data_IF_992815449768
#
_entry.id   IF_992815449768
#
_cell.length_a   1.000
_cell.length_b   1.000
_cell.length_c   1.000
_cell.angle_alpha   90.00
_cell.angle_beta   90.00
_cell.angle_gamma   90.00
#
_symmetry.space_group_name_H-M   'P 1'
#
loop_
_entity.id
_entity.type
_entity.pdbx_description
1 polymer ?
#
# COMPACT_ATOMS: atom_id res chain seq x y z
N UNK A 1 -62.71 11.72 15.20
CA UNK A 1 -61.76 12.51 16.36
C UNK A 1 -60.87 13.15 15.87
N UNK A 2 -60.90 14.44 16.48
CA UNK A 2 -59.69 15.08 17.01
C UNK A 2 -58.33 14.84 16.70
N UNK A 3 -57.16 15.67 16.47
CA UNK A 3 -57.38 17.66 16.29
C UNK A 3 -56.00 17.86 15.62
N UNK A 4 -56.01 18.94 15.07
CA UNK A 4 -55.85 20.34 15.48
C UNK A 4 -54.08 20.97 15.65
N UNK A 5 -54.04 21.89 14.93
CA UNK A 5 -52.78 22.91 14.85
C UNK A 5 -51.12 21.76 15.31
N UNK A 6 -49.95 23.29 15.00
CA UNK A 6 -49.59 24.53 14.54
C UNK A 6 -48.22 24.94 13.92
N UNK A 7 -48.18 24.78 12.76
CA UNK A 7 -46.77 26.00 12.81
C UNK A 7 -45.59 26.17 13.37
N UNK A 8 -44.46 25.89 13.13
CA UNK A 8 -43.08 26.23 13.20
C UNK A 8 -42.44 26.73 12.37
N UNK A 9 -42.30 28.78 11.63
CA UNK A 9 -41.51 28.90 10.88
C UNK A 9 -40.52 29.25 11.69
N UNK A 10 -38.69 28.45 11.44
CA UNK A 10 -37.99 29.84 11.10
C UNK A 10 -36.79 29.89 10.24
N UNK A 11 -36.75 30.11 9.30
CA UNK A 11 -35.63 30.58 8.33
C UNK A 11 -34.42 30.92 9.13
N UNK A 12 -33.17 30.35 8.64
CA UNK A 12 -31.78 31.16 8.77
C UNK A 12 -30.88 30.35 7.78
N UNK A 13 -31.04 30.90 6.37
CA UNK A 13 -29.99 31.03 5.59
C UNK A 13 -29.20 31.76 5.94
N UNK A 14 -27.98 31.84 5.80
CA UNK A 14 -26.92 32.58 5.41
C UNK A 14 -25.16 31.89 6.05
N UNK A 15 -24.97 32.28 4.83
CA UNK A 15 -23.44 31.89 5.04
C UNK A 15 -23.03 30.27 4.37
N UNK A 16 -22.47 30.22 3.13
CA UNK A 16 -21.27 29.34 2.41
C UNK A 16 -19.90 30.01 2.84
N UNK A 17 -19.06 28.71 3.16
CA UNK A 17 -18.13 28.48 1.77
C UNK A 17 -18.13 27.64 1.88
N UNK A 18 -17.43 26.68 0.65
CA UNK A 18 -17.00 25.40 0.24
C UNK A 18 -17.67 24.10 0.16
N UNK A 19 -17.76 24.15 -1.27
CA UNK A 19 -17.89 22.71 -1.77
C UNK A 19 -16.98 21.47 -0.66
N UNK A 20 -17.26 21.38 0.12
CA UNK A 20 -16.55 19.70 0.89
C UNK A 20 -16.87 18.64 0.04
N UNK A 21 -16.37 18.37 -1.65
CA UNK A 21 -16.91 17.35 -2.45
C UNK A 21 -16.87 16.01 -1.26
N UNK A 22 -17.73 15.18 -1.59
CA UNK A 22 -17.74 13.99 -0.86
C UNK A 22 -16.84 13.25 -1.13
N UNK A 23 -15.53 12.93 -0.26
CA UNK A 23 -14.99 11.78 0.03
C UNK A 23 -16.05 10.90 0.67
N UNK A 24 -16.04 9.38 -0.19
CA UNK A 24 -16.34 8.58 0.75
C UNK A 24 -15.76 8.06 1.84
N UNK A 25 -15.43 8.25 3.04
CA UNK A 25 -15.13 8.13 3.88
C UNK A 25 -15.13 6.79 4.16
N UNK A 26 -14.59 5.57 3.32
CA UNK A 26 -14.30 4.39 4.16
C UNK A 26 -13.85 4.11 5.71
N UNK A 27 -14.57 3.67 6.61
CA UNK A 27 -14.13 3.53 8.33
C UNK A 27 -12.80 3.01 8.11
N UNK A 28 -11.68 3.44 8.57
CA UNK A 28 -10.04 3.12 8.55
C UNK A 28 -10.34 1.78 9.03
N UNK A 29 -11.26 0.64 9.46
CA UNK A 29 -11.59 -0.45 9.33
C UNK A 29 -11.68 -1.22 8.63
N UNK A 30 -12.21 -0.38 7.67
CA UNK A 30 -12.55 -1.06 5.81
C UNK A 30 -11.36 -1.46 5.44
N UNK A 31 -10.46 0.02 5.26
CA UNK A 31 -8.98 0.46 4.73
C UNK A 31 -7.90 -0.98 5.12
N UNK A 32 -7.73 -1.18 6.46
CA UNK A 32 -7.23 -2.33 7.37
C UNK A 32 -7.41 -3.48 7.11
N UNK A 33 -8.78 -3.59 6.60
CA UNK A 33 -9.15 -5.12 6.46
C UNK A 33 -9.49 -5.66 5.05
N UNK A 34 -9.08 -7.23 4.53
CA UNK A 34 -9.87 -7.81 3.54
C UNK A 34 -8.49 -7.98 2.46
N UNK A 35 -8.33 -8.50 1.45
CA UNK A 35 -7.46 -9.06 0.48
C UNK A 35 -6.44 -7.88 0.23
N UNK A 36 -5.47 -8.30 -0.42
CA UNK A 36 -4.43 -7.63 -0.67
C UNK A 36 -5.11 -7.29 -2.30
N UNK A 37 -5.01 -6.17 -2.82
CA UNK A 37 -5.34 -5.45 -4.36
C UNK A 37 -4.63 -6.37 -5.23
N UNK A 38 -4.35 -6.83 -6.51
CA UNK A 38 -3.60 -6.79 -7.38
C UNK A 38 -2.94 -5.97 -7.99
N UNK A 39 -3.53 -4.52 -8.13
CA UNK A 39 -2.88 -3.23 -8.64
C UNK A 39 -2.13 -2.69 -7.13
N UNK A 40 -1.17 -2.47 -7.36
CA UNK A 40 -0.02 -1.73 -6.64
C UNK A 40 -0.65 -0.12 -6.46
N UNK A 41 -1.36 0.45 -6.70
CA UNK A 41 -1.53 1.77 -6.63
C UNK A 41 -2.66 1.83 -5.46
N UNK A 42 -3.80 0.62 -5.41
CA UNK A 42 -4.50 0.34 -4.73
C UNK A 42 -4.08 0.51 -3.03
N UNK A 43 -3.23 -0.89 -3.21
CA UNK A 43 -2.58 -1.25 -2.13
C UNK A 43 -1.45 -0.38 -1.43
N UNK A 44 -1.15 0.75 -2.34
CA UNK A 44 0.23 1.97 -1.57
C UNK A 44 -1.16 2.99 -1.24
N UNK A 45 -2.05 3.28 -1.36
CA UNK A 45 -3.29 3.85 -1.52
C UNK A 45 -3.74 4.06 0.45
N UNK A 46 -4.45 2.70 0.63
CA UNK A 46 -4.60 1.91 1.59
C UNK A 46 -3.39 2.22 2.66
N UNK A 47 -2.18 1.73 2.52
CA UNK A 47 -1.49 1.67 3.18
C UNK A 47 -1.37 3.36 3.67
N UNK A 48 -0.93 4.49 2.98
CA UNK A 48 -1.25 5.64 3.03
C UNK A 48 -2.17 5.83 3.73
N UNK A 49 -3.26 5.67 3.85
CA UNK A 49 -4.65 5.97 4.59
C UNK A 49 -4.42 5.24 5.82
N UNK A 50 -4.30 4.01 5.98
CA UNK A 50 -3.81 2.91 7.75
C UNK A 50 -2.81 3.42 8.17
N UNK A 51 -1.28 4.07 7.63
CA UNK A 51 -0.57 4.78 8.71
C UNK A 51 -0.94 6.25 8.83
N UNK A 52 -1.73 7.21 8.60
CA UNK A 52 -2.45 8.84 8.41
C UNK A 52 -1.40 8.67 7.58
N UNK A 53 -0.91 9.26 6.63
CA UNK A 53 0.17 9.97 5.68
C UNK A 53 1.30 10.30 6.74
N UNK A 54 1.77 9.37 7.61
CA UNK A 54 2.65 9.81 8.36
C UNK A 54 4.17 9.54 7.48
N UNK A 55 5.06 10.51 7.92
CA UNK A 55 6.03 10.66 7.60
C UNK A 55 7.32 9.48 7.44
N UNK A 56 6.74 8.80 8.65
CA UNK A 56 8.01 7.84 8.96
C UNK A 56 7.72 6.81 8.00
N UNK A 57 6.38 6.02 7.45
CA UNK A 57 6.02 5.37 6.24
C UNK A 57 6.84 5.68 5.18
N UNK A 58 8.18 4.76 5.04
CA UNK A 58 8.32 5.14 3.76
C UNK A 58 7.81 3.43 2.76
N UNK A 59 7.76 4.62 1.57
CA UNK A 59 7.01 3.69 0.20
C UNK A 59 8.10 4.27 -0.68
N UNK A 60 8.54 2.78 -1.27
CA UNK A 60 9.54 3.26 -2.31
C UNK A 60 9.01 2.35 -3.58
N UNK A 61 8.59 2.99 -5.13
CA UNK A 61 8.35 2.12 -6.05
C UNK A 61 9.50 2.18 -7.01
N UNK A 62 10.19 0.91 -7.28
CA UNK A 62 10.83 0.64 -8.30
C UNK A 62 10.21 -0.15 -9.17
N UNK A 63 11.33 -0.38 -10.72
CA UNK A 63 10.74 -1.26 -11.46
C UNK A 63 12.05 -2.41 -11.89
N UNK A 64 11.55 -3.48 -11.84
CA UNK A 64 12.06 -5.10 -11.89
C UNK A 64 13.04 -5.03 -13.10
N UNK A 65 14.58 -5.08 -12.80
CA UNK A 65 15.41 -4.94 -13.17
C UNK A 65 15.22 -4.47 -14.90
N UNK A 66 15.02 -4.69 -16.39
CA UNK A 66 15.65 -4.33 -17.39
C UNK A 66 13.80 -3.95 -17.80
N UNK A 67 12.90 -4.81 -16.75
CA UNK A 67 11.56 -5.18 -17.26
C UNK A 67 10.70 -3.89 -16.80
N UNK A 68 10.41 -2.82 -17.71
CA UNK A 68 10.72 -1.33 -17.50
C UNK A 68 9.19 -0.92 -17.29
N UNK A 69 8.09 -2.59 -17.02
CA UNK A 69 6.59 -2.02 -16.95
C UNK A 69 5.92 -2.39 -15.71
N UNK A 70 7.15 -3.38 -15.38
CA UNK A 70 6.59 -3.68 -14.23
C UNK A 70 6.90 -3.05 -13.00
N UNK A 71 6.34 -3.20 -11.76
CA UNK A 71 6.79 -1.81 -10.58
C UNK A 71 6.03 -3.03 -9.71
N UNK A 72 7.49 -2.46 -8.16
CA UNK A 72 7.06 -3.27 -7.00
C UNK A 72 7.43 -2.56 -5.95
N UNK A 73 6.54 -2.47 -5.34
CA UNK A 73 6.58 -1.54 -3.93
C UNK A 73 6.95 -1.99 -2.98
N UNK A 74 8.39 -1.04 -1.99
CA UNK A 74 8.34 -1.55 -1.42
C UNK A 74 8.47 -0.95 0.18
N UNK A 75 7.83 -1.11 1.19
CA UNK A 75 7.19 -0.77 2.22
C UNK A 75 7.98 -1.07 3.57
N UNK A 76 8.28 0.18 4.41
CA UNK A 76 8.66 0.01 5.63
C UNK A 76 8.64 1.15 6.43
N UNK A 77 8.99 0.99 8.06
CA UNK A 77 8.60 2.19 8.69
C UNK A 77 10.07 2.59 9.23
N UNK A 78 10.67 3.75 9.08
CA UNK A 78 11.74 4.68 9.12
C UNK A 78 12.31 4.33 11.01
N UNK A 79 13.17 3.90 11.00
CA UNK A 79 13.94 4.03 12.51
C UNK A 79 12.97 2.36 12.86
N UNK A 80 12.40 1.70 12.75
CA UNK A 80 11.90 -0.11 12.97
C UNK A 80 12.86 -0.32 11.99
N UNK A 81 13.11 -0.20 10.61
CA UNK A 81 13.98 -1.17 9.66
C UNK A 81 15.21 0.02 9.54
N UNK A 82 16.51 -1.51 9.28
CA UNK A 82 17.98 -0.38 8.52
C UNK A 82 17.86 -0.56 7.40
N UNK A 83 17.79 1.31 7.22
CA UNK A 83 17.37 1.62 5.66
C UNK A 83 18.93 1.33 4.68
N UNK A 84 20.11 0.90 5.43
CA UNK A 84 21.17 0.12 4.25
C UNK A 84 20.37 -0.75 4.92
N UNK A 85 20.30 -1.96 5.27
CA UNK A 85 19.92 -3.40 4.97
C UNK A 85 18.52 -3.28 3.78
N UNK A 86 17.80 -2.17 3.70
CA UNK A 86 16.62 -2.53 3.10
C UNK A 86 17.31 -2.22 1.28
N UNK A 87 18.06 -0.96 1.23
CA UNK A 87 18.49 -0.51 0.60
C UNK A 87 19.88 -1.85 -0.42
N UNK A 88 20.60 -2.30 0.53
CA UNK A 88 21.86 -3.04 -0.21
C UNK A 88 20.70 -4.93 -0.14
N UNK A 89 19.74 -5.04 0.63
CA UNK A 89 19.01 -6.42 0.58
C UNK A 89 18.09 -6.34 -0.22
N UNK A 90 17.04 -5.50 -0.44
CA UNK A 90 15.87 -5.79 -1.09
C UNK A 90 16.24 -4.93 -2.85
N UNK A 91 16.08 -3.43 -2.39
CA UNK A 91 16.23 -2.24 -3.44
C UNK A 91 17.34 -2.64 -4.34
N UNK A 92 18.67 -2.90 -4.16
CA UNK A 92 19.67 -3.13 -4.94
C UNK A 92 19.91 -4.11 -5.90
N UNK A 93 19.15 -5.69 -5.76
CA UNK A 93 19.02 -6.58 -5.76
C UNK A 93 17.73 -6.75 -7.02
N UNK A 94 17.34 -5.95 -6.70
CA UNK A 94 15.49 -5.44 -7.20
C UNK A 94 15.97 -4.86 -8.35
N UNK A 95 16.35 -3.64 -8.72
CA UNK A 95 16.11 -2.20 -9.34
C UNK A 95 17.13 -2.53 -11.05
N UNK A 96 16.97 -1.59 -11.69
CA UNK A 96 17.44 -1.93 -12.77
C UNK A 96 18.49 -2.14 -13.02
N UNK A 97 19.51 -2.49 -12.41
CA UNK A 97 21.34 -2.40 -12.08
C UNK A 97 21.28 -4.07 -12.05
N UNK A 98 20.56 -4.90 -11.52
CA UNK A 98 20.75 -5.82 -11.19
C UNK A 98 20.79 -7.11 -12.25
N UNK A 99 21.76 -7.76 -12.28
CA UNK A 99 21.55 -8.82 -13.19
C UNK A 99 20.48 -10.12 -12.88
N UNK A 100 19.74 -9.56 -13.69
CA UNK A 100 18.31 -10.40 -13.32
C UNK A 100 18.60 -11.80 -14.24
N UNK A 101 18.66 -12.70 -14.93
CA UNK A 101 18.33 -13.60 -16.06
C UNK A 101 17.06 -13.09 -16.81
N UNK A 102 17.22 -12.82 -18.12
CA UNK A 102 16.24 -12.83 -18.60
C UNK A 102 15.40 -14.03 -18.51
N UNK A 103 13.99 -13.44 -18.69
CA UNK A 103 12.51 -14.38 -18.69
C UNK A 103 11.87 -13.92 -20.56
N UNK A 104 11.73 -14.92 -21.27
CA UNK A 104 11.66 -14.82 -22.59
C UNK A 104 9.96 -14.35 -22.44
N UNK A 105 9.25 -14.50 -21.47
CA UNK A 105 7.85 -13.83 -21.30
C UNK A 105 7.58 -12.97 -19.77
N UNK A 106 8.27 -11.81 -19.06
CA UNK A 106 8.10 -11.46 -18.43
C UNK A 106 6.31 -11.66 -17.70
N UNK A 107 5.80 -12.06 -16.74
CA UNK A 107 4.61 -12.09 -16.08
C UNK A 107 4.84 -11.80 -14.63
N UNK A 108 3.47 -11.04 -13.88
CA UNK A 108 3.84 -11.61 -12.57
C UNK A 108 3.91 -11.99 -11.73
N UNK A 109 3.86 -13.58 -12.20
CA UNK A 109 3.92 -15.10 -11.79
C UNK A 109 4.76 -15.22 -11.69
N UNK A 110 5.82 -14.87 -12.88
CA UNK A 110 7.33 -15.69 -12.96
C UNK A 110 8.41 -14.53 -12.24
N UNK A 111 8.01 -13.42 -12.37
CA UNK A 111 8.91 -12.34 -11.74
C UNK A 111 8.76 -12.52 -10.45
N UNK A 112 7.35 -12.56 -9.75
CA UNK A 112 7.12 -13.21 -8.02
C UNK A 112 8.12 -14.44 -7.94
N UNK A 113 8.27 -15.18 -8.78
CA UNK A 113 8.88 -16.53 -8.47
C UNK A 113 10.22 -16.32 -8.28
N UNK A 114 10.79 -15.30 -9.70
CA UNK A 114 12.20 -15.35 -9.36
C UNK A 114 12.78 -14.22 -8.32
N UNK A 115 11.63 -13.13 -8.13
CA UNK A 115 12.29 -12.67 -6.92
C UNK A 115 12.49 -13.33 -5.36
N UNK A 116 10.99 -13.97 -5.40
CA UNK A 116 11.04 -14.80 -3.81
C UNK A 116 12.51 -15.55 -4.03
N UNK A 117 12.52 -16.92 -5.03
CA UNK A 117 13.84 -17.64 -5.23
C UNK A 117 15.18 -16.85 -4.59
N UNK A 118 15.42 -15.20 -5.52
CA UNK A 118 16.75 -14.51 -5.01
C UNK A 118 16.41 -14.10 -3.41
N UNK A 119 15.50 -13.49 -3.06
CA UNK A 119 15.37 -12.70 -1.63
C UNK A 119 15.40 -13.94 -0.44
N UNK A 120 14.72 -15.41 -0.70
CA UNK A 120 14.80 -16.72 -0.10
C UNK A 120 16.36 -16.66 0.78
N UNK A 121 16.83 -16.56 -0.81
CA UNK A 121 18.62 -16.77 -0.76
C UNK A 121 18.99 -15.92 0.19
N UNK A 122 18.43 -14.92 0.58
CA UNK A 122 19.23 -13.75 1.47
C UNK A 122 18.75 -13.55 2.82
N UNK A 123 17.16 -13.38 2.87
CA UNK A 123 16.69 -13.37 4.27
C UNK A 123 15.20 -14.63 4.41
N UNK A 124 14.95 -14.44 5.77
CA UNK A 124 13.68 -14.90 6.31
C UNK A 124 12.57 -14.06 5.55
N UNK A 125 11.81 -15.13 4.42
CA UNK A 125 10.52 -14.49 3.49
C UNK A 125 9.21 -15.19 4.36
N UNK A 126 8.36 -14.33 4.36
CA UNK A 126 6.86 -14.28 4.91
C UNK A 126 6.08 -14.19 3.69
N UNK A 127 5.00 -14.32 3.27
CA UNK A 127 3.77 -14.55 2.79
C UNK A 127 2.65 -14.13 3.16
N UNK A 128 1.92 -12.84 2.65
CA UNK A 128 0.37 -12.32 3.40
C UNK A 128 -0.52 -12.32 2.06
N UNK A 129 -1.29 -12.30 2.71
CA UNK A 129 -2.26 -12.43 1.55
C UNK A 129 -3.54 -11.15 1.88
N UNK A 130 -3.55 -10.98 3.43
CA UNK A 130 -4.09 -10.07 4.09
C UNK A 130 -3.68 -8.49 4.20
N UNK A 131 -4.60 -7.84 4.26
CA UNK A 131 -3.78 -6.28 4.52
C UNK A 131 -3.60 -6.33 6.23
N UNK A 132 -4.58 -6.22 6.82
CA UNK A 132 -4.58 -6.46 8.32
C UNK A 132 -2.92 -6.95 8.68
N UNK A 133 -2.82 -8.29 7.72
CA UNK A 133 -1.26 -9.15 8.37
C UNK A 133 0.17 -7.93 7.73
N UNK A 134 -0.17 -7.80 7.08
CA UNK A 134 0.35 -6.94 5.96
C UNK A 134 0.71 -5.65 7.13
N UNK A 135 -0.28 -4.94 7.65
CA UNK A 135 -0.39 -4.16 8.55
C UNK A 135 0.86 -4.07 9.74
N UNK A 136 0.55 -5.25 10.31
CA UNK A 136 1.03 -6.14 11.38
C UNK A 136 2.61 -6.30 11.27
N UNK A 137 2.90 -6.93 10.36
CA UNK A 137 4.20 -7.30 9.92
C UNK A 137 5.18 -5.91 9.90
N UNK A 138 5.18 -4.64 9.01
CA UNK A 138 5.31 -3.16 8.61
C UNK A 138 5.45 -3.22 10.30
N UNK A 139 4.28 -3.28 11.19
CA UNK A 139 4.66 -2.46 12.21
C UNK A 139 5.89 -2.76 13.45
N UNK A 140 5.89 -4.46 13.32
CA UNK A 140 6.76 -5.29 14.08
C UNK A 140 7.95 -4.65 13.48
N UNK A 141 8.37 -4.01 12.33
CA UNK A 141 9.95 -4.06 12.05
C UNK A 141 10.12 -4.64 10.65
N UNK A 142 9.27 -5.27 9.72
CA UNK A 142 9.63 -5.88 8.60
C UNK A 142 9.19 -5.07 7.61
N UNK A 143 9.93 -5.23 6.75
CA UNK A 143 9.89 -4.53 5.19
C UNK A 143 8.87 -5.49 4.00
N UNK A 144 7.73 -5.28 3.79
CA UNK A 144 6.53 -5.14 2.70
C UNK A 144 7.31 -5.22 1.48
N UNK A 145 7.17 -6.10 0.51
CA UNK A 145 7.52 -6.08 -0.58
C UNK A 145 6.41 -6.83 -2.01
N UNK A 146 5.67 -5.80 -2.91
CA UNK A 146 4.32 -5.66 -3.54
C UNK A 146 5.23 -6.41 -4.81
N UNK A 147 4.22 -6.80 -5.90
CA UNK A 147 4.19 -6.87 -7.21
C UNK A 147 3.06 -6.66 -7.87
N UNK A 148 2.87 -5.83 -9.01
CA UNK A 148 1.68 -4.97 -9.30
C UNK A 148 1.80 -6.42 -10.39
N UNK A 149 0.42 -6.51 -10.39
CA UNK A 149 -0.47 -7.70 -11.48
C UNK A 149 -0.96 -9.00 -10.58
#
# INVERSE_FOLDING_TARGET
MRGRFRIFRKSKQSGTPGEYSAYPSLEPEVLASGDISTRISDNEKRLQEAFGYSSDLVIRKIKFGAYSDLEILVVHIDGLVDDQMVTQGILRPIGVFSDWPPLDEPSPVKIYSQLKSRLIAKDELSEVGRMEDLLKEICFGNSAIMVDG
#
